data_IF_494401752950
#
_entry.id   IF_494401752950
#
_cell.length_a   1.000
_cell.length_b   1.000
_cell.length_c   1.000
_cell.angle_alpha   90.00
_cell.angle_beta   90.00
_cell.angle_gamma   90.00
#
_symmetry.space_group_name_H-M   'P 1'
#
loop_
_entity.id
_entity.type
_entity.pdbx_description
1 polymer ?
#
# COMPACT_ATOMS: atom_id res chain seq x y z
N UNK A 1 20.21 7.38 9.89
CA UNK A 1 19.60 5.36 9.62
C UNK A 1 18.19 5.37 9.47
N UNK A 2 17.98 4.51 8.16
CA UNK A 2 16.67 3.58 8.03
C UNK A 2 16.44 2.52 9.40
N UNK A 3 15.18 2.93 9.46
CA UNK A 3 14.91 1.95 10.76
C UNK A 3 14.98 0.70 10.41
N UNK A 4 14.88 0.09 11.06
CA UNK A 4 15.55 -1.63 10.45
C UNK A 4 13.76 -2.07 10.07
N UNK A 5 13.41 -2.69 9.23
CA UNK A 5 12.05 -3.07 9.22
C UNK A 5 11.41 -3.95 9.90
N UNK A 6 12.77 -4.42 10.38
CA UNK A 6 11.56 -5.72 11.55
C UNK A 6 11.29 -5.19 12.80
N UNK A 7 11.45 -3.89 13.14
CA UNK A 7 11.37 -2.97 13.86
C UNK A 7 9.77 -2.49 13.93
N UNK A 8 8.99 -2.37 12.82
CA UNK A 8 7.93 -1.84 12.25
C UNK A 8 7.10 -3.05 13.18
N UNK A 9 5.77 -2.29 13.89
CA UNK A 9 5.20 -3.52 14.74
C UNK A 9 3.99 -4.16 13.92
N UNK A 10 3.86 -4.15 12.55
CA UNK A 10 3.72 -5.05 11.68
C UNK A 10 4.28 -6.16 11.04
N UNK A 11 5.53 -6.12 11.44
CA UNK A 11 6.35 -6.90 10.68
C UNK A 11 5.95 -8.64 10.82
N UNK A 12 5.43 -8.85 11.98
CA UNK A 12 5.53 -10.07 12.01
C UNK A 12 3.64 -10.36 12.10
N UNK A 13 2.83 -9.26 11.76
CA UNK A 13 1.52 -9.81 11.12
C UNK A 13 1.77 -9.84 10.03
N UNK A 14 2.51 -9.36 8.47
CA UNK A 14 2.07 -9.59 7.29
C UNK A 14 3.33 -10.91 7.03
N UNK A 15 2.85 -11.74 5.83
CA UNK A 15 3.35 -12.62 5.16
C UNK A 15 4.66 -13.14 5.11
N UNK A 16 5.43 -13.87 4.68
CA UNK A 16 6.84 -14.17 4.62
C UNK A 16 7.08 -13.50 3.13
N UNK A 17 6.65 -13.96 2.38
CA UNK A 17 6.51 -13.02 1.07
C UNK A 17 6.53 -11.64 1.06
N UNK A 18 6.01 -11.04 1.61
CA UNK A 18 5.11 -9.58 2.03
C UNK A 18 6.75 -8.87 2.77
N UNK A 19 7.13 -9.42 3.44
CA UNK A 19 8.60 -9.10 4.12
C UNK A 19 9.55 -9.40 2.95
N UNK A 20 9.61 -10.11 2.14
CA UNK A 20 10.84 -10.53 1.55
C UNK A 20 10.95 -8.75 0.14
N UNK A 21 9.29 -8.97 0.00
CA UNK A 21 8.88 -7.40 -1.03
C UNK A 21 9.56 -6.68 -0.77
N UNK A 22 8.99 -6.47 0.91
CA UNK A 22 9.56 -5.02 0.96
C UNK A 22 11.21 -4.81 1.30
N UNK A 23 11.70 -6.09 2.00
CA UNK A 23 13.20 -6.31 2.01
C UNK A 23 14.02 -5.63 0.26
N UNK A 24 13.55 -5.98 -0.72
CA UNK A 24 13.89 -5.85 -2.11
C UNK A 24 13.37 -4.62 -2.12
N UNK A 25 12.13 -4.02 -2.06
CA UNK A 25 12.43 -2.58 -2.09
C UNK A 25 13.61 -1.63 -1.30
N UNK A 26 13.86 -2.24 -0.13
CA UNK A 26 14.90 -1.80 0.65
C UNK A 26 16.39 -1.77 -0.23
N UNK A 27 16.85 -3.06 -0.78
CA UNK A 27 17.83 -3.14 -1.42
C UNK A 27 17.65 -2.76 -2.54
N UNK A 28 17.18 -2.12 -3.28
CA UNK A 28 16.70 -1.83 -4.61
C UNK A 28 17.08 -0.10 -4.85
N UNK A 29 16.77 0.55 -3.77
CA UNK A 29 16.95 1.87 -3.32
C UNK A 29 18.48 2.30 -2.76
N UNK A 30 18.92 1.38 -1.90
CA UNK A 30 20.25 1.49 -1.14
C UNK A 30 21.33 1.23 -2.40
N UNK A 31 21.36 0.16 -3.28
CA UNK A 31 21.57 -0.22 -4.72
C UNK A 31 22.15 0.89 -6.10
N UNK A 32 20.46 1.08 -6.19
CA UNK A 32 20.48 1.81 -7.64
C UNK A 32 21.00 3.33 -6.74
N UNK A 33 20.34 3.84 -5.42
CA UNK A 33 20.80 5.20 -5.28
C UNK A 33 22.47 5.58 -5.20
N UNK A 34 23.75 4.07 -5.49
CA UNK A 34 24.93 4.04 -5.27
C UNK A 34 25.17 4.05 -6.93
N UNK A 35 24.53 4.12 -8.05
CA UNK A 35 25.22 3.68 -8.85
C UNK A 35 24.66 4.87 -9.96
N UNK A 36 25.89 4.88 -10.89
CA UNK A 36 26.38 6.03 -11.29
C UNK A 36 25.14 6.85 -12.14
N UNK A 37 24.83 5.27 -13.09
CA UNK A 37 23.87 5.83 -14.34
C UNK A 37 22.90 6.11 -13.57
N UNK A 38 21.56 6.91 -14.37
CA UNK A 38 20.61 7.55 -14.36
C UNK A 38 19.54 6.70 -15.17
N UNK A 39 18.36 6.19 -14.39
CA UNK A 39 17.35 5.99 -15.30
C UNK A 39 16.46 6.85 -15.39
N UNK A 40 15.48 6.65 -16.32
CA UNK A 40 14.32 7.79 -16.90
C UNK A 40 13.33 7.77 -15.94
N UNK A 41 12.89 6.43 -15.28
CA UNK A 41 12.14 6.00 -14.40
C UNK A 41 12.85 5.15 -13.48
N UNK A 42 12.27 5.87 -12.22
CA UNK A 42 12.60 5.18 -10.84
C UNK A 42 11.38 4.35 -10.40
N UNK A 43 10.21 4.15 -11.03
CA UNK A 43 8.84 3.29 -10.61
C UNK A 43 9.17 2.20 -10.02
N UNK A 44 10.35 1.10 -11.18
CA UNK A 44 10.67 -0.12 -10.99
C UNK A 44 11.20 -0.38 -9.40
N UNK A 45 12.06 0.61 -8.19
CA UNK A 45 11.99 0.39 -6.73
C UNK A 45 11.33 0.92 -6.09
N UNK A 46 9.71 1.13 -6.49
CA UNK A 46 8.55 1.21 -5.58
C UNK A 46 8.15 0.15 -5.39
N UNK A 47 8.11 -0.81 -6.99
CA UNK A 47 6.94 -1.97 -6.97
C UNK A 47 7.12 -2.97 -6.38
N UNK A 48 7.89 -3.61 -5.79
CA UNK A 48 7.82 -4.21 -4.44
C UNK A 48 7.09 -3.97 -3.36
N UNK A 49 7.70 -3.14 -2.78
CA UNK A 49 7.45 -2.18 -1.68
C UNK A 49 5.31 -1.87 -1.96
N UNK A 50 5.11 -1.21 -3.13
CA UNK A 50 3.65 -1.09 -3.26
C UNK A 50 2.59 -2.40 -3.38
N UNK A 51 3.57 -3.65 -4.13
CA UNK A 51 2.89 -5.10 -4.46
C UNK A 51 2.76 -5.59 -2.79
N UNK A 52 3.72 -5.61 -1.18
CA UNK A 52 3.89 -5.87 -0.34
C UNK A 52 2.63 -5.08 0.59
N UNK A 53 2.17 -3.95 -0.15
CA UNK A 53 1.10 -3.14 0.80
C UNK A 53 -0.31 -3.24 0.15
N UNK A 54 -0.24 -3.98 -0.88
CA UNK A 54 -1.79 -4.64 -1.32
C UNK A 54 -2.02 -5.86 -0.75
N UNK A 55 -0.86 -6.84 -0.53
CA UNK A 55 -0.55 -7.83 0.54
C UNK A 55 -1.39 -7.43 1.60
N UNK A 56 -0.56 -6.66 2.34
CA UNK A 56 -0.65 -5.90 3.77
C UNK A 56 -2.66 -5.71 4.01
N UNK A 57 -2.73 -4.62 3.31
CA UNK A 57 -4.07 -4.22 3.01
C UNK A 57 -5.16 -5.25 3.52
N UNK A 58 -4.85 -6.20 2.12
CA UNK A 58 -5.90 -7.31 1.45
C UNK A 58 -6.01 -8.29 2.97
N UNK A 59 -5.00 -8.62 3.96
CA UNK A 59 -4.40 -8.97 5.28
C UNK A 59 -5.79 -8.22 6.21
N UNK A 60 -5.71 -6.96 6.16
CA UNK A 60 -5.98 -6.09 6.94
C UNK A 60 -7.44 -6.28 7.09
N UNK A 61 -7.82 -6.07 5.82
CA UNK A 61 -9.39 -6.09 5.57
C UNK A 61 -10.21 -7.26 5.62
N UNK A 62 -9.40 -8.39 5.90
CA UNK A 62 -10.08 -9.99 6.30
C UNK A 62 -10.12 -9.69 7.52
N UNK A 63 -9.14 -9.17 8.60
CA UNK A 63 -8.91 -10.09 9.91
C UNK A 63 -9.82 -8.87 10.38
N UNK A 64 -10.36 -7.31 9.95
CA UNK A 64 -11.10 -7.12 10.24
C UNK A 64 -12.57 -7.48 10.15
N UNK A 65 -12.82 -8.15 9.41
CA UNK A 65 -13.97 -8.90 9.01
C UNK A 65 -14.87 -7.74 7.77
N UNK A 66 -13.81 -6.95 6.99
CA UNK A 66 -14.34 -6.18 6.20
C UNK A 66 -14.88 -6.91 4.91
N UNK A 67 -14.02 -7.85 4.84
CA UNK A 67 -13.79 -8.70 3.36
C UNK A 67 -13.78 -10.54 3.55
N UNK A 68 -14.63 -10.99 3.10
CA UNK A 68 -14.72 -12.31 3.14
C UNK A 68 -13.20 -13.65 2.71
N UNK A 69 -13.27 -14.78 3.30
CA UNK A 69 -12.37 -15.06 2.56
C UNK A 69 -12.13 -15.53 1.56
N UNK A 70 -13.34 -15.69 0.86
CA UNK A 70 -13.38 -15.99 -0.52
C UNK A 70 -13.07 -14.62 -1.59
N UNK A 71 -13.61 -13.20 -0.94
CA UNK A 71 -12.60 -11.87 -1.28
C UNK A 71 -11.04 -12.10 -1.60
N UNK A 72 -10.75 -12.97 0.29
CA UNK A 72 -9.02 -13.50 0.41
C UNK A 72 -8.35 -13.96 -0.95
N UNK A 73 -8.80 -15.05 -0.63
CA UNK A 73 -8.15 -15.93 -1.21
C UNK A 73 -8.55 -16.08 -3.43
N UNK A 74 -9.91 -15.39 -3.22
CA UNK A 74 -9.94 -14.85 -4.68
C UNK A 74 -10.03 -13.86 -5.75
N UNK A 75 -9.46 -14.00 -6.85
CA UNK A 75 -8.41 -13.24 -8.21
C UNK A 75 -9.67 -12.29 -8.44
N UNK A 76 -11.00 -12.03 -7.46
CA UNK A 76 -11.86 -10.93 -8.35
C UNK A 76 -11.62 -9.77 -7.60
N UNK A 77 -11.58 -9.62 -5.78
CA UNK A 77 -11.39 -8.90 -4.95
C UNK A 77 -10.02 -7.96 -5.58
N UNK A 78 -10.79 -6.62 -5.64
CA UNK A 78 -9.94 -5.24 -5.81
C UNK A 78 -9.83 -4.20 -5.31
N UNK A 79 -8.30 -4.52 -4.33
CA UNK A 79 -7.73 -3.11 -3.24
C UNK A 79 -8.48 -2.01 -3.94
N UNK A 80 -8.08 -1.39 -5.47
CA UNK A 80 -8.54 -0.22 -5.89
C UNK A 80 -9.64 0.29 -5.86
N UNK A 81 -10.45 -1.00 -6.34
CA UNK A 81 -12.05 -0.28 -6.07
C UNK A 81 -12.93 -0.52 -4.41
N UNK A 82 -11.90 -1.45 -3.68
CA UNK A 82 -12.77 -1.32 -2.58
C UNK A 82 -12.48 0.19 -1.52
N UNK A 83 -11.18 0.30 -1.65
CA UNK A 83 -10.63 1.89 -1.35
C UNK A 83 -11.06 2.81 -2.26
N UNK A 84 -11.67 3.30 -2.79
CA UNK A 84 -11.98 4.04 -3.97
C UNK A 84 -13.68 5.04 -3.08
N UNK A 85 -13.17 6.20 -2.59
CA UNK A 85 -14.20 6.84 -2.12
C UNK A 85 -15.02 7.21 -3.10
N UNK A 86 -14.60 7.57 -4.79
CA UNK A 86 -15.35 8.45 -5.90
C UNK A 86 -16.10 6.89 -6.57
N UNK A 87 -16.31 5.95 -6.29
CA UNK A 87 -17.57 4.65 -6.60
C UNK A 87 -18.90 5.75 -6.59
N UNK A 88 -19.53 5.10 -7.80
CA UNK A 88 -20.77 5.18 -7.51
C UNK A 88 -21.44 4.52 -6.58
N UNK A 89 -22.35 5.32 -5.84
CA UNK A 89 -23.11 4.84 -4.36
C UNK A 89 -24.05 3.55 -4.44
N UNK A 90 -24.10 3.09 -5.46
CA UNK A 90 -24.73 1.66 -5.61
C UNK A 90 -23.60 0.76 -5.52
N UNK A 91 -22.37 0.79 -5.92
CA UNK A 91 -21.57 0.17 -5.86
C UNK A 91 -20.36 -0.23 -4.34
N UNK A 92 -20.86 1.13 -3.77
CA UNK A 92 -20.06 1.45 -2.73
C UNK A 92 -20.85 1.10 -1.83
N UNK A 93 -22.23 0.85 -1.72
CA UNK A 93 -22.93 0.24 -0.45
C UNK A 93 -22.60 -1.00 0.07
N UNK A 94 -21.98 -1.41 -1.22
CA UNK A 94 -22.20 -3.36 -1.43
C UNK A 94 -20.66 -3.71 -0.79
N UNK A 95 -19.37 -3.01 -1.39
CA UNK A 95 -18.19 -3.46 -1.49
C UNK A 95 -17.00 -2.48 -0.81
N UNK A 96 -17.93 -1.26 -0.10
CA UNK A 96 -16.59 -0.34 0.20
C UNK A 96 -16.21 -1.17 1.82
N UNK A 97 -14.99 -0.97 1.04
CA UNK A 97 -14.31 -0.86 2.07
C UNK A 97 -13.40 0.36 3.16
N UNK A 98 -13.64 1.38 1.95
CA UNK A 98 -13.43 2.59 2.68
C UNK A 98 -14.42 3.07 3.65
N UNK A 99 -15.85 3.05 3.30
CA UNK A 99 -16.70 3.34 4.30
C UNK A 99 -16.32 2.45 5.49
N UNK A 100 -16.31 1.53 5.76
CA UNK A 100 -16.25 0.72 6.57
C UNK A 100 -15.13 0.89 7.62
N UNK A 101 -13.93 1.82 7.02
CA UNK A 101 -12.90 1.96 7.62
C UNK A 101 -13.35 3.64 7.85
N UNK A 102 -14.31 4.58 7.66
CA UNK A 102 -14.61 5.36 7.82
C UNK A 102 -15.78 5.23 9.16
N UNK A 103 -16.18 4.57 9.17
CA UNK A 103 -17.23 4.01 10.58
C UNK A 103 -16.69 3.43 11.31
N UNK A 104 -15.87 2.66 11.24
CA UNK A 104 -14.68 1.63 12.35
C UNK A 104 -13.70 2.68 12.97
N UNK A 105 -12.91 3.59 12.52
CA UNK A 105 -12.51 4.48 12.74
C UNK A 105 -12.78 5.64 13.38
N UNK A 106 -14.28 6.08 12.81
CA UNK A 106 -14.88 7.26 13.69
C UNK A 106 -14.63 8.41 12.74
N UNK A 107 -14.03 8.36 11.64
CA UNK A 107 -13.19 9.21 10.66
C UNK A 107 -12.52 8.74 9.74
N UNK A 108 -12.69 9.75 8.85
CA UNK A 108 -11.89 9.36 6.78
C UNK A 108 -10.19 9.65 7.43
N UNK A 109 -9.76 9.75 7.92
CA UNK A 109 -8.14 10.21 7.77
C UNK A 109 -7.20 9.15 7.59
N UNK A 110 -7.87 7.50 8.45
CA UNK A 110 -7.53 6.80 7.98
C UNK A 110 -7.76 6.16 6.48
N UNK A 111 -8.85 6.18 6.47
CA UNK A 111 -9.71 5.45 4.79
C UNK A 111 -8.66 6.33 3.52
N UNK A 112 -8.82 7.67 3.85
CA UNK A 112 -8.17 8.60 2.61
C UNK A 112 -6.54 8.38 2.59
N UNK A 113 -5.87 7.88 4.20
CA UNK A 113 -4.18 7.39 3.81
C UNK A 113 -4.35 6.35 3.19
N UNK A 114 -4.72 5.18 3.37
CA UNK A 114 -4.63 3.97 2.59
C UNK A 114 -5.18 4.21 1.36
N UNK A 115 -6.05 4.98 1.03
CA UNK A 115 -6.23 5.10 -0.31
C UNK A 115 -5.07 5.89 -1.63
N UNK A 116 -4.86 6.95 -0.79
CA UNK A 116 -4.24 7.90 -1.53
C UNK A 116 -2.42 7.14 -1.53
N UNK A 117 -2.31 6.53 -0.56
CA UNK A 117 -1.09 5.83 -0.49
C UNK A 117 -1.17 4.58 -1.46
N UNK A 118 -2.31 3.69 -1.56
CA UNK A 118 -2.50 2.65 -3.00
C UNK A 118 -2.49 3.40 -3.98
N UNK A 119 -2.79 5.10 -4.80
CA UNK A 119 -3.52 5.53 -5.76
C UNK A 119 -2.24 5.73 -5.87
N UNK A 120 -1.37 6.73 -5.25
CA UNK A 120 0.08 7.37 -5.63
C UNK A 120 1.00 6.21 -5.93
N UNK A 121 0.98 5.19 -5.24
CA UNK A 121 2.28 4.66 -4.95
C UNK A 121 1.95 3.38 -6.38
N UNK A 122 0.97 2.88 -5.80
CA UNK A 122 0.31 1.52 -7.11
C UNK A 122 -0.26 2.02 -8.45
N UNK A 123 -1.46 2.71 -8.38
CA UNK A 123 -2.03 2.59 -9.11
C UNK A 123 -1.57 3.94 -10.23
N UNK A 124 -1.37 5.13 -10.05
CA UNK A 124 -0.85 6.67 -11.08
C UNK A 124 0.80 5.61 -11.39
N UNK A 125 1.49 5.38 -10.57
CA UNK A 125 2.85 5.12 -10.92
C UNK A 125 2.77 4.33 -11.98
N UNK A 126 1.92 2.94 -12.50
CA UNK A 126 2.01 2.14 -13.23
C UNK A 126 1.49 2.23 -14.39
N UNK A 127 0.18 3.41 -14.54
CA UNK A 127 -0.65 3.72 -15.64
C UNK A 127 -0.20 4.74 -15.76
N UNK A 128 -0.01 4.32 -17.75
CA UNK A 128 0.32 5.58 -18.98
C UNK A 128 -0.74 6.07 -19.28
N UNK A 129 -0.42 7.88 -19.09
CA UNK A 129 -1.53 8.29 -19.69
C UNK A 129 -1.34 9.58 -20.57
N UNK A 130 -1.44 9.56 -21.55
CA UNK A 130 -1.24 10.44 -23.12
C UNK A 130 -1.12 11.48 -22.18
N UNK A 131 0.44 12.22 -22.61
CA UNK A 131 0.40 13.75 -21.73
C UNK A 131 0.83 14.18 -20.80
N UNK A 132 0.71 12.92 -19.93
CA UNK A 132 1.12 12.85 -18.01
C UNK A 132 2.53 12.37 -18.29
N UNK A 133 3.51 12.88 -17.46
CA UNK A 133 4.73 12.58 -17.20
C UNK A 133 4.62 11.29 -16.14
N UNK A 134 4.33 10.83 -16.05
CA UNK A 134 4.08 9.30 -14.32
C UNK A 134 5.86 8.98 -14.29
N UNK A 135 6.82 9.27 -15.14
CA UNK A 135 7.99 8.65 -14.83
C UNK A 135 8.26 9.70 -13.87
N UNK A 136 8.94 8.71 -12.48
CA UNK A 136 9.34 9.31 -11.25
C UNK A 136 10.75 9.46 -11.31
N UNK A 137 11.60 10.86 -10.31
CA UNK A 137 12.87 10.24 -9.94
C UNK A 137 13.39 9.94 -9.16
N UNK A 138 14.65 9.23 -8.34
CA UNK A 138 14.82 8.71 -7.20
C UNK A 138 14.47 8.62 -5.68
N UNK A 139 14.04 10.04 -5.90
CA UNK A 139 14.07 10.89 -4.70
C UNK A 139 12.36 10.95 -4.80
N UNK A 140 11.84 10.49 -5.44
CA UNK A 140 10.08 10.64 -5.49
C UNK A 140 9.55 9.32 -5.13
N UNK A 141 10.99 8.13 -5.79
CA UNK A 141 10.63 6.76 -5.61
C UNK A 141 10.86 6.46 -4.08
N UNK A 142 12.03 7.11 -3.58
CA UNK A 142 12.07 6.84 -2.25
C UNK A 142 10.60 7.48 -1.03
N UNK A 143 10.40 8.47 -1.65
CA UNK A 143 9.34 9.13 -0.46
C UNK A 143 8.27 8.58 -0.68
N UNK A 144 8.09 7.68 -2.23
CA UNK A 144 6.89 6.42 -2.34
C UNK A 144 7.06 5.17 -1.47
N UNK A 145 8.20 4.58 -1.17
CA UNK A 145 8.87 3.94 -0.19
C UNK A 145 8.04 4.03 1.33
N UNK A 146 8.74 5.63 1.69
CA UNK A 146 8.33 5.96 2.95
C UNK A 146 6.72 6.31 3.20
N UNK A 147 6.64 6.67 2.69
CA UNK A 147 4.71 6.59 2.46
C UNK A 147 4.27 5.69 2.82
N UNK A 148 4.12 4.30 1.63
CA UNK A 148 3.80 2.92 1.76
C UNK A 148 4.37 2.09 3.64
N UNK A 149 5.39 2.43 3.99
CA UNK A 149 5.72 1.91 5.02
C UNK A 149 4.93 2.64 6.61
N UNK A 150 5.64 4.06 6.37
CA UNK A 150 4.36 5.18 7.24
C UNK A 150 2.98 5.03 7.38
N UNK A 151 2.39 4.53 6.27
CA UNK A 151 0.85 3.98 5.94
C UNK A 151 0.38 2.53 6.74
N UNK A 152 1.38 1.90 6.63
CA UNK A 152 1.09 0.53 7.50
C UNK A 152 1.15 0.36 8.69
N UNK A 153 2.36 1.31 9.13
CA UNK A 153 2.33 2.01 10.35
C UNK A 153 1.50 2.65 11.18
N UNK A 154 0.78 3.85 10.58
CA UNK A 154 -0.59 4.31 10.76
C UNK A 154 -2.13 3.16 10.51
N UNK A 155 -2.24 2.46 9.68
CA UNK A 155 -3.40 1.56 9.67
C UNK A 155 -2.51 0.82 11.03
N UNK A 156 -1.75 0.02 11.15
CA UNK A 156 -1.46 -0.72 12.25
C UNK A 156 -2.13 -0.51 13.89
N UNK A 157 -1.44 0.91 14.14
CA UNK A 157 -1.60 1.99 14.89
C UNK A 157 -3.29 2.28 15.26
N UNK A 158 -4.23 2.50 14.16
CA UNK A 158 -5.75 3.02 14.12
C UNK A 158 -6.34 2.22 14.37
N UNK A 159 -6.02 0.80 13.52
CA UNK A 159 -6.99 -0.33 13.69
C UNK A 159 -6.73 -0.92 15.02
N UNK A 160 -5.90 -0.78 16.06
CA UNK A 160 -5.59 -1.79 17.18
C UNK A 160 -5.56 -3.19 16.58
N UNK A 161 -4.57 -3.39 15.75
CA UNK A 161 -4.40 -5.04 15.81
C UNK A 161 -4.04 -5.46 17.07
N UNK A 162 -3.90 -6.54 17.68
CA UNK A 162 -3.13 -7.04 18.32
C UNK A 162 -2.07 -7.86 18.42
N UNK A 163 -1.25 -6.86 17.97
CA UNK A 163 0.38 -8.16 17.72
C UNK A 163 0.11 -9.54 18.65
N UNK A 164 0.12 -10.49 18.20
CA UNK A 164 -0.25 -12.09 19.17
C UNK A 164 1.75 -12.34 19.48
#
# INVERSE_FOLDING_TARGET
>A
MKESLNKHLWWDYIHEDLRELLKEANLLEDKVGKWNEKFHDYSFIVFPAAKAYEGFLKTLFRDLGFISDEDYFGKRFRIGKALNPSLEHSIREEESVYDKLVNFCGGKDLADNLWETWKEGRNLLFHWFPNEKSAITFEEARLRIDKILATMDLAFKECKINST
#
